data_IF_460746549513
#
_entry.id   IF_460746549513
#
_cell.length_a   1.000
_cell.length_b   1.000
_cell.length_c   1.000
_cell.angle_alpha   90.00
_cell.angle_beta   90.00
_cell.angle_gamma   90.00
#
_symmetry.space_group_name_H-M   'P 1'
#
loop_
_entity.id
_entity.type
_entity.pdbx_description
1 polymer ?
#
# COMPACT_ATOMS: atom_id res chain seq x y z
N UNK A 1 46.66 87.68 -227.91
CA UNK A 1 46.78 86.88 -226.60
C UNK A 1 46.42 87.44 -225.78
N UNK A 2 46.34 86.59 -224.45
CA UNK A 2 46.48 86.75 -223.06
C UNK A 2 45.16 88.04 -223.00
N UNK A 3 43.90 87.56 -222.63
CA UNK A 3 43.44 88.62 -221.56
C UNK A 3 42.38 87.49 -220.44
N UNK A 4 42.24 85.96 -221.66
CA UNK A 4 41.51 84.88 -220.29
C UNK A 4 42.28 84.79 -219.56
N UNK A 5 43.33 85.12 -218.94
CA UNK A 5 44.37 84.53 -217.48
C UNK A 5 44.00 85.19 -216.57
N UNK A 6 43.24 86.61 -216.29
CA UNK A 6 42.85 87.68 -215.43
C UNK A 6 41.71 87.34 -215.03
N UNK A 7 41.01 86.98 -215.89
CA UNK A 7 39.27 86.61 -214.90
C UNK A 7 38.97 85.76 -213.95
N UNK A 8 39.82 84.30 -214.15
CA UNK A 8 39.63 83.56 -213.49
C UNK A 8 40.55 83.55 -212.08
N UNK A 9 41.66 84.35 -212.17
CA UNK A 9 42.40 84.61 -210.74
C UNK A 9 41.53 85.83 -209.74
N UNK A 10 40.50 86.61 -210.58
CA UNK A 10 39.88 87.40 -209.48
C UNK A 10 38.26 86.85 -209.20
N UNK A 11 37.84 85.97 -209.73
CA UNK A 11 36.92 84.51 -208.74
C UNK A 11 37.25 84.31 -207.78
N UNK A 12 38.72 83.57 -207.66
CA UNK A 12 39.46 83.24 -206.66
C UNK A 12 39.42 83.59 -205.44
N UNK A 13 39.57 85.31 -205.89
CA UNK A 13 39.95 85.59 -204.23
C UNK A 13 38.56 86.14 -203.96
N UNK A 14 37.77 86.57 -204.55
CA UNK A 14 36.37 86.77 -203.94
C UNK A 14 36.00 85.81 -203.00
N UNK A 15 36.02 84.38 -203.52
CA UNK A 15 35.69 83.58 -202.76
C UNK A 15 36.48 82.81 -201.64
N UNK A 16 37.58 83.33 -201.72
CA UNK A 16 38.98 83.47 -200.46
C UNK A 16 38.45 84.34 -199.28
N UNK A 17 37.80 85.68 -199.43
CA UNK A 17 37.41 86.55 -198.95
C UNK A 17 36.24 86.45 -197.94
N UNK A 18 35.34 85.57 -198.56
CA UNK A 18 34.13 84.88 -197.75
C UNK A 18 34.24 84.22 -196.84
N UNK A 19 35.43 83.12 -197.36
CA UNK A 19 35.29 82.20 -195.94
C UNK A 19 35.98 82.92 -194.88
N UNK A 20 37.18 83.47 -194.87
CA UNK A 20 37.63 84.53 -194.38
C UNK A 20 36.76 84.89 -193.09
N UNK A 21 35.72 85.40 -193.67
CA UNK A 21 34.52 86.74 -192.83
C UNK A 21 34.12 85.71 -191.86
N UNK A 22 33.21 84.64 -192.48
CA UNK A 22 32.89 83.38 -192.05
C UNK A 22 32.97 82.88 -190.67
N UNK A 23 34.98 82.47 -191.02
CA UNK A 23 35.70 82.06 -189.88
C UNK A 23 35.81 83.09 -188.64
N UNK A 24 36.00 84.95 -189.24
CA UNK A 24 36.36 85.58 -188.28
C UNK A 24 34.76 85.73 -187.07
N UNK A 25 33.82 85.90 -187.93
CA UNK A 25 32.54 85.85 -187.33
C UNK A 25 32.41 84.64 -186.28
N UNK A 26 33.05 83.29 -186.63
CA UNK A 26 32.55 82.40 -185.51
C UNK A 26 33.72 82.18 -184.55
N UNK A 27 34.73 82.55 -184.84
CA UNK A 27 36.30 83.47 -183.38
C UNK A 27 35.48 84.22 -182.82
N UNK A 28 34.73 84.83 -183.08
CA UNK A 28 34.09 86.07 -182.12
C UNK A 28 32.91 85.66 -181.75
N UNK A 29 32.25 84.54 -181.97
CA UNK A 29 31.10 84.21 -181.19
C UNK A 29 31.69 83.41 -180.19
N UNK A 30 32.97 82.12 -180.43
CA UNK A 30 33.28 81.30 -179.73
C UNK A 30 34.26 82.03 -178.25
N UNK A 31 34.80 83.08 -179.03
CA UNK A 31 35.65 84.17 -178.34
C UNK A 31 34.67 84.53 -176.85
N UNK A 32 33.53 84.63 -177.26
CA UNK A 32 32.59 85.39 -175.95
C UNK A 32 32.09 84.22 -175.12
N UNK A 33 31.66 83.31 -175.62
CA UNK A 33 31.35 81.54 -175.11
C UNK A 33 32.31 81.40 -173.97
N UNK A 34 33.75 81.38 -174.64
CA UNK A 34 35.09 81.48 -173.37
C UNK A 34 34.65 82.01 -172.63
N UNK A 35 34.78 83.57 -172.48
CA UNK A 35 34.89 84.88 -172.18
C UNK A 35 33.54 84.70 -170.40
N UNK A 36 32.40 84.24 -170.95
CA UNK A 36 31.32 83.87 -169.98
C UNK A 36 31.60 82.62 -169.08
N UNK A 37 31.79 81.62 -169.65
CA UNK A 37 32.66 80.19 -169.13
C UNK A 37 33.73 80.34 -167.98
N UNK A 38 34.61 81.29 -168.51
CA UNK A 38 35.79 81.85 -167.83
C UNK A 38 35.47 82.40 -166.04
N UNK A 39 34.68 83.25 -166.45
CA UNK A 39 33.53 84.25 -165.47
C UNK A 39 33.15 83.75 -164.36
N UNK A 40 32.68 82.40 -165.16
CA UNK A 40 31.80 81.31 -164.23
C UNK A 40 32.11 79.80 -163.69
N UNK A 41 33.99 79.69 -163.95
CA UNK A 41 35.14 79.61 -163.17
C UNK A 41 35.46 80.01 -162.09
N UNK A 42 35.45 81.25 -162.20
CA UNK A 42 35.89 82.56 -161.30
C UNK A 42 34.88 82.60 -160.24
N UNK A 43 33.81 82.93 -160.10
CA UNK A 43 32.79 82.42 -159.82
C UNK A 43 32.71 81.37 -158.55
N UNK A 44 33.00 80.35 -159.32
CA UNK A 44 32.94 78.98 -158.74
C UNK A 44 34.24 78.56 -157.84
N UNK A 45 35.75 78.87 -157.91
CA UNK A 45 36.74 79.52 -157.17
C UNK A 45 36.41 80.18 -156.07
N UNK A 46 35.90 81.28 -155.98
CA UNK A 46 35.26 81.98 -155.53
C UNK A 46 34.70 81.59 -154.31
N UNK A 47 33.28 80.79 -154.63
CA UNK A 47 32.40 79.76 -153.29
C UNK A 47 33.39 78.58 -152.86
N UNK A 48 34.36 78.07 -153.71
CA UNK A 48 34.74 76.71 -153.22
C UNK A 48 36.06 77.71 -151.71
N UNK A 49 36.63 78.69 -152.02
CA UNK A 49 37.59 79.06 -150.96
C UNK A 49 36.89 79.37 -149.48
N UNK A 50 35.66 80.17 -150.38
CA UNK A 50 34.39 80.80 -149.17
C UNK A 50 33.86 79.29 -148.36
N UNK A 51 33.63 78.74 -149.12
CA UNK A 51 33.28 77.06 -149.05
C UNK A 51 34.36 76.36 -148.18
N UNK A 52 35.55 75.79 -148.17
CA UNK A 52 36.97 76.06 -147.54
C UNK A 52 37.00 76.57 -146.09
N UNK A 53 37.11 77.78 -146.30
CA UNK A 53 36.99 78.85 -144.93
C UNK A 53 35.87 78.56 -144.04
N UNK A 54 34.86 78.04 -144.53
CA UNK A 54 33.67 77.64 -143.51
C UNK A 54 33.86 76.39 -143.11
N UNK A 55 34.13 75.30 -143.77
CA UNK A 55 34.53 73.88 -143.40
C UNK A 55 35.83 74.18 -142.56
N UNK A 56 37.04 74.35 -142.40
CA UNK A 56 38.01 74.77 -141.20
C UNK A 56 37.69 75.38 -140.64
N UNK A 57 36.65 76.65 -140.42
CA UNK A 57 36.09 76.99 -139.19
C UNK A 57 35.34 76.16 -138.21
N UNK A 58 34.36 75.21 -139.11
CA UNK A 58 33.61 74.30 -138.25
C UNK A 58 34.53 72.70 -138.09
N UNK A 59 35.93 72.74 -138.46
CA UNK A 59 35.93 71.80 -138.34
C UNK A 59 37.42 72.14 -136.75
N UNK A 60 37.49 73.09 -136.82
CA UNK A 60 38.17 73.84 -135.96
C UNK A 60 37.19 73.79 -134.28
N UNK A 61 36.38 74.60 -134.47
CA UNK A 61 34.80 74.40 -133.60
C UNK A 61 34.29 73.03 -133.57
N UNK A 62 34.11 71.83 -134.03
CA UNK A 62 34.14 70.80 -133.65
C UNK A 62 35.34 69.98 -132.91
N UNK A 63 36.40 70.39 -133.07
CA UNK A 63 37.51 70.15 -132.81
C UNK A 63 37.70 70.47 -131.26
N UNK A 64 37.28 71.55 -130.65
CA UNK A 64 36.78 72.04 -129.85
C UNK A 64 36.67 71.63 -128.44
N UNK A 65 35.20 71.39 -129.29
CA UNK A 65 33.70 70.60 -128.68
C UNK A 65 34.14 69.03 -128.05
N UNK A 66 34.72 68.60 -129.37
CA UNK A 66 35.78 67.42 -128.89
C UNK A 66 36.33 67.23 -127.65
N UNK A 67 37.59 68.16 -127.53
CA UNK A 67 38.67 68.03 -126.65
C UNK A 67 37.61 68.71 -125.73
N UNK A 68 37.02 69.61 -125.40
CA UNK A 68 36.34 69.95 -123.81
C UNK A 68 35.49 69.03 -123.42
N UNK A 69 34.74 67.82 -124.39
CA UNK A 69 33.88 66.82 -123.90
C UNK A 69 34.64 66.19 -123.47
N UNK A 70 36.19 65.44 -124.14
CA UNK A 70 37.11 64.34 -123.74
C UNK A 70 37.54 65.03 -122.11
N UNK A 71 37.99 66.50 -122.02
CA UNK A 71 38.47 66.85 -120.65
C UNK A 71 36.71 66.70 -119.63
N UNK A 72 35.50 66.98 -119.95
CA UNK A 72 34.26 66.78 -118.86
C UNK A 72 34.55 65.25 -119.05
N UNK A 73 34.73 64.46 -119.85
CA UNK A 73 34.75 62.80 -119.52
C UNK A 73 35.87 62.32 -118.59
N UNK A 74 36.85 62.53 -118.82
CA UNK A 74 38.31 62.54 -118.04
C UNK A 74 37.81 62.77 -116.29
N UNK A 75 37.33 64.04 -116.37
CA UNK A 75 36.76 64.68 -114.78
C UNK A 75 35.83 63.49 -113.97
N UNK A 76 34.49 63.25 -115.23
CA UNK A 76 33.60 62.39 -114.79
C UNK A 76 34.40 60.77 -114.24
N UNK A 77 35.00 60.45 -115.01
CA UNK A 77 35.74 59.00 -114.91
C UNK A 77 36.35 58.79 -113.54
N UNK A 78 36.82 60.03 -113.64
CA UNK A 78 38.18 60.12 -112.54
C UNK A 78 37.06 60.36 -111.09
N UNK A 79 35.70 61.43 -111.20
CA UNK A 79 34.28 61.59 -109.93
C UNK A 79 33.89 59.86 -109.78
N UNK A 80 33.47 59.35 -111.08
CA UNK A 80 32.98 58.05 -110.83
C UNK A 80 34.12 57.35 -110.02
N UNK A 81 35.57 57.04 -110.50
CA UNK A 81 36.35 56.46 -109.77
C UNK A 81 36.43 56.59 -108.37
N UNK A 82 36.53 57.84 -107.77
CA UNK A 82 37.11 58.25 -106.72
C UNK A 82 35.06 57.63 -105.77
N UNK A 83 34.50 57.62 -106.34
CA UNK A 83 32.68 57.54 -105.67
C UNK A 83 32.73 55.79 -105.68
N UNK A 84 33.44 54.89 -106.56
CA UNK A 84 33.42 53.72 -106.66
C UNK A 84 34.52 53.46 -105.28
N UNK A 85 35.52 53.99 -105.30
CA UNK A 85 36.71 53.98 -103.70
C UNK A 85 35.77 54.18 -102.44
N UNK A 86 34.60 55.11 -102.47
CA UNK A 86 34.15 55.69 -101.54
C UNK A 86 33.17 54.52 -100.91
N UNK A 87 32.24 53.56 -101.98
CA UNK A 87 31.17 53.10 -102.11
C UNK A 87 31.89 51.53 -101.36
N UNK A 88 33.50 51.00 -101.85
CA UNK A 88 34.05 49.67 -101.34
C UNK A 88 34.61 49.85 -100.23
N UNK A 89 34.97 51.38 -99.41
CA UNK A 89 34.88 51.66 -97.96
C UNK A 89 33.62 51.88 -97.20
N UNK A 90 32.89 52.47 -97.66
CA UNK A 90 31.29 51.98 -96.77
C UNK A 90 30.46 50.47 -96.47
N UNK A 91 30.80 50.10 -97.83
CA UNK A 91 30.91 48.72 -98.28
C UNK A 91 31.73 47.83 -97.00
N UNK A 92 33.22 47.68 -96.83
CA UNK A 92 33.88 47.09 -96.21
C UNK A 92 33.66 47.04 -94.76
N UNK A 93 33.28 49.12 -94.31
CA UNK A 93 33.10 49.08 -92.41
C UNK A 93 31.85 48.25 -92.37
N UNK A 94 30.75 48.80 -93.27
CA UNK A 94 29.41 47.13 -92.97
C UNK A 94 29.43 46.02 -92.84
N UNK A 95 30.50 45.55 -93.83
CA UNK A 95 30.99 44.02 -93.45
C UNK A 95 31.75 43.84 -92.11
N UNK A 96 32.73 44.79 -91.51
CA UNK A 96 33.54 44.68 -90.78
C UNK A 96 32.22 44.85 -89.50
N UNK A 97 31.06 45.90 -89.15
CA UNK A 97 30.46 45.94 -88.54
C UNK A 97 29.07 44.75 -88.19
N UNK A 98 28.62 44.28 -89.46
CA UNK A 98 28.26 43.12 -89.51
C UNK A 98 28.71 41.94 -89.14
N UNK A 99 30.03 41.67 -89.41
CA UNK A 99 30.75 40.95 -88.71
C UNK A 99 31.11 40.78 -87.80
N UNK A 100 31.26 42.15 -86.44
CA UNK A 100 31.30 42.04 -85.09
C UNK A 100 29.75 41.66 -84.45
N UNK A 101 28.94 42.51 -85.05
CA UNK A 101 27.72 41.91 -84.80
C UNK A 101 26.66 40.54 -84.80
N UNK A 102 27.08 39.62 -86.27
CA UNK A 102 27.25 38.33 -86.08
C UNK A 102 28.24 37.42 -85.00
N UNK A 103 29.46 37.94 -84.99
CA UNK A 103 30.31 37.07 -83.73
C UNK A 103 29.30 37.25 -82.51
N UNK A 104 28.81 38.50 -82.00
CA UNK A 104 28.08 38.99 -80.42
C UNK A 104 26.86 38.22 -80.24
N UNK A 105 26.13 38.18 -81.19
CA UNK A 105 24.96 37.30 -81.49
C UNK A 105 25.07 35.90 -81.22
N UNK A 106 26.11 35.83 -82.06
CA UNK A 106 26.72 33.86 -82.22
C UNK A 106 26.86 33.53 -80.59
N UNK A 107 28.13 34.29 -80.05
CA UNK A 107 28.55 34.56 -78.74
C UNK A 107 27.14 34.19 -77.44
N UNK A 108 26.18 35.16 -77.83
CA UNK A 108 24.52 35.30 -76.59
C UNK A 108 24.26 33.78 -77.04
N UNK A 109 23.74 33.19 -78.77
CA UNK A 109 23.38 32.52 -78.74
C UNK A 109 24.03 31.43 -78.12
N UNK A 110 25.58 30.89 -77.73
CA UNK A 110 26.50 30.06 -77.16
C UNK A 110 26.01 30.03 -76.12
N UNK A 111 26.13 31.15 -75.38
CA UNK A 111 25.87 31.53 -73.72
C UNK A 111 24.40 31.06 -73.24
N UNK A 112 23.38 31.56 -74.23
CA UNK A 112 22.05 30.68 -74.10
C UNK A 112 21.59 29.15 -74.43
N UNK A 113 22.77 28.88 -75.24
CA UNK A 113 22.51 27.37 -75.28
C UNK A 113 23.23 26.51 -74.20
N UNK A 114 24.20 27.14 -73.55
CA UNK A 114 25.27 26.08 -72.49
C UNK A 114 23.99 27.02 -71.08
N UNK A 115 23.62 28.06 -70.99
CA UNK A 115 22.58 28.04 -69.77
C UNK A 115 21.39 27.48 -69.87
N UNK A 116 20.75 27.17 -71.16
CA UNK A 116 19.67 26.03 -71.63
C UNK A 116 20.30 24.97 -70.89
N UNK A 117 21.44 24.18 -71.46
CA UNK A 117 21.72 22.65 -71.32
C UNK A 117 21.60 22.94 -69.76
N UNK A 118 22.45 23.55 -69.20
CA UNK A 118 23.15 23.25 -67.95
C UNK A 118 21.65 23.79 -66.58
N UNK A 119 20.75 24.18 -67.50
CA UNK A 119 19.62 24.27 -66.64
C UNK A 119 18.42 23.06 -66.57
N UNK A 120 18.78 22.43 -67.97
CA UNK A 120 17.96 21.46 -68.13
C UNK A 120 18.18 19.93 -67.07
N UNK A 121 19.91 19.64 -67.17
CA UNK A 121 20.58 18.92 -66.37
C UNK A 121 20.20 19.42 -65.03
N UNK A 122 20.03 20.20 -64.35
CA UNK A 122 19.65 20.75 -63.33
C UNK A 122 18.00 20.52 -62.85
N UNK A 123 17.20 20.62 -63.76
CA UNK A 123 15.72 20.54 -63.60
C UNK A 123 15.75 18.97 -63.64
N UNK A 124 16.39 17.93 -64.27
CA UNK A 124 16.59 16.35 -64.34
C UNK A 124 16.97 16.27 -63.53
N UNK A 125 18.06 16.33 -62.72
CA UNK A 125 18.54 16.08 -61.19
C UNK A 125 17.70 16.48 -60.30
N UNK A 126 16.74 17.61 -60.36
CA UNK A 126 16.03 17.77 -59.19
C UNK A 126 14.52 16.66 -59.46
N UNK A 127 14.26 16.52 -60.81
CA UNK A 127 13.12 15.52 -60.78
C UNK A 127 13.59 14.17 -60.22
N UNK A 128 14.68 13.64 -60.59
CA UNK A 128 15.41 12.39 -59.90
C UNK A 128 15.42 12.91 -58.43
N UNK A 129 15.57 13.29 -57.87
CA UNK A 129 15.79 13.80 -56.31
C UNK A 129 14.07 13.77 -55.86
N UNK A 130 13.34 14.76 -56.09
CA UNK A 130 12.16 14.72 -55.98
C UNK A 130 11.16 13.16 -55.72
N UNK A 131 11.66 12.20 -57.16
CA UNK A 131 10.66 11.07 -57.55
C UNK A 131 11.72 9.93 -56.11
N UNK A 132 12.69 10.15 -55.98
CA UNK A 132 13.56 9.38 -54.69
C UNK A 132 12.99 9.95 -53.53
N UNK A 133 12.79 11.30 -52.87
CA UNK A 133 11.84 11.44 -51.86
C UNK A 133 10.29 10.90 -52.01
N UNK A 134 9.87 11.21 -52.81
CA UNK A 134 8.69 10.29 -53.15
C UNK A 134 8.71 9.21 -52.40
N UNK A 135 9.53 8.03 -53.28
CA UNK A 135 9.50 7.09 -52.67
C UNK A 135 9.99 6.92 -51.25
N UNK A 136 10.91 7.71 -50.73
CA UNK A 136 11.01 7.37 -49.16
C UNK A 136 9.92 7.57 -48.04
N UNK A 137 8.77 8.85 -48.92
CA UNK A 137 7.24 9.10 -48.55
C UNK A 137 6.89 8.34 -48.56
N UNK A 138 6.65 7.28 -49.28
CA UNK A 138 5.75 5.66 -49.70
C UNK A 138 6.06 4.69 -48.80
N UNK A 139 7.05 4.76 -48.97
CA UNK A 139 8.24 3.95 -47.71
C UNK A 139 7.76 3.68 -46.27
N UNK A 140 7.97 5.41 -45.83
CA UNK A 140 7.66 5.68 -44.55
C UNK A 140 6.14 5.59 -44.43
N UNK A 141 5.13 5.87 -45.44
CA UNK A 141 3.74 5.99 -44.68
C UNK A 141 3.66 3.94 -44.45
N UNK A 142 3.89 3.29 -45.27
CA UNK A 142 3.99 1.36 -45.54
C UNK A 142 4.23 1.23 -43.76
N UNK A 143 5.40 2.15 -43.32
CA UNK A 143 6.37 1.81 -41.86
C UNK A 143 5.12 2.24 -41.15
N UNK A 144 4.98 3.36 -40.66
CA UNK A 144 3.90 3.94 -40.27
C UNK A 144 2.74 3.24 -40.18
N UNK A 145 1.67 3.02 -41.55
CA UNK A 145 0.70 2.23 -41.34
C UNK A 145 0.82 0.88 -40.72
N UNK A 146 2.09 -0.03 -40.63
CA UNK A 146 2.13 -1.35 -40.34
C UNK A 146 2.56 -0.94 -38.37
N UNK A 147 3.34 -0.05 -37.80
CA UNK A 147 3.49 0.23 -37.14
C UNK A 147 1.99 0.78 -35.97
N UNK A 148 1.35 1.15 -36.77
CA UNK A 148 -0.12 1.41 -36.17
C UNK A 148 -1.27 0.01 -36.31
N UNK A 149 -0.92 -0.51 -37.13
CA UNK A 149 -1.56 -2.02 -37.16
C UNK A 149 -1.10 -2.93 -35.87
N UNK A 150 0.23 -2.68 -35.62
CA UNK A 150 1.52 -3.48 -34.60
C UNK A 150 0.53 -3.09 -33.24
N UNK A 151 0.87 -1.89 -33.32
CA UNK A 151 0.52 -1.29 -31.99
C UNK A 151 -1.09 -1.58 -31.74
N UNK A 152 -2.34 -1.03 -32.94
CA UNK A 152 -3.49 -2.06 -31.86
C UNK A 152 -3.94 -3.49 -32.10
N UNK A 153 -2.85 -4.16 -32.63
CA UNK A 153 -2.86 -5.83 -31.83
C UNK A 153 -2.37 -5.70 -30.62
N UNK A 154 -1.12 -5.01 -30.39
CA UNK A 154 -0.70 -5.08 -29.13
C UNK A 154 -1.87 -4.29 -27.89
N UNK A 155 -2.56 -3.28 -28.50
CA UNK A 155 -3.11 -2.26 -27.75
C UNK A 155 -4.43 -3.77 -27.22
N UNK A 156 -4.83 -4.42 -28.37
CA UNK A 156 -6.00 -5.43 -28.01
C UNK A 156 -5.74 -6.72 -26.98
N UNK A 157 -4.77 -7.45 -27.19
CA UNK A 157 -3.86 -7.95 -26.47
C UNK A 157 -3.69 -7.57 -25.10
N UNK A 158 -3.53 -6.02 -24.78
CA UNK A 158 -3.27 -5.82 -23.50
C UNK A 158 -5.09 -5.69 -22.80
N UNK A 159 -5.89 -5.36 -23.85
CA UNK A 159 -7.09 -5.02 -23.46
C UNK A 159 -7.82 -5.98 -22.61
N UNK A 160 -7.65 -7.35 -23.86
CA UNK A 160 -8.25 -8.81 -23.22
C UNK A 160 -7.46 -8.98 -22.23
N UNK A 161 -6.12 -8.93 -21.56
CA UNK A 161 -5.41 -9.77 -20.64
C UNK A 161 -5.99 -8.77 -19.73
N UNK A 162 -6.30 -7.30 -19.79
CA UNK A 162 -6.86 -6.45 -18.41
C UNK A 162 -8.13 -6.75 -17.97
N UNK A 163 -8.85 -7.49 -18.97
CA UNK A 163 -9.89 -8.31 -18.88
C UNK A 163 -10.21 -9.61 -18.25
N UNK A 164 -9.33 -10.30 -18.33
CA UNK A 164 -8.48 -11.82 -17.61
C UNK A 164 -8.45 -11.39 -16.63
N UNK A 165 -7.35 -10.40 -16.10
CA UNK A 165 -7.30 -10.05 -14.48
C UNK A 165 -8.51 -9.52 -14.16
N UNK A 166 -9.50 -8.46 -14.28
CA UNK A 166 -10.32 -8.08 -13.92
C UNK A 166 -11.66 -9.40 -13.11
N UNK A 167 -11.65 -10.67 -14.04
CA UNK A 167 -12.78 -11.65 -13.98
C UNK A 167 -11.80 -12.34 -12.84
N UNK A 168 -10.61 -12.91 -13.13
CA UNK A 168 -10.24 -13.34 -11.84
C UNK A 168 -10.04 -12.45 -10.47
N UNK A 169 -9.57 -11.30 -10.35
CA UNK A 169 -9.99 -10.70 -8.99
C UNK A 169 -11.53 -10.84 -8.69
N UNK A 170 -12.15 -10.67 -9.59
CA UNK A 170 -13.75 -10.94 -9.01
C UNK A 170 -14.16 -12.39 -8.56
N UNK A 171 -13.23 -13.07 -9.40
CA UNK A 171 -13.62 -14.51 -8.69
C UNK A 171 -12.68 -14.75 -7.11
N UNK A 172 -11.65 -14.17 -6.74
CA UNK A 172 -10.67 -14.09 -5.92
C UNK A 172 -11.40 -13.31 -4.58
N UNK A 173 -12.00 -12.21 -5.10
CA UNK A 173 -12.75 -11.76 -3.76
C UNK A 173 -14.45 -11.97 -3.75
N UNK A 174 -14.61 -13.26 -4.04
CA UNK A 174 -15.63 -13.87 -3.89
C UNK A 174 -15.70 -15.11 -3.00
N UNK A 175 -14.13 -15.60 -3.23
CA UNK A 175 -13.69 -17.00 -2.24
C UNK A 175 -13.40 -16.18 -1.21
N UNK A 176 -12.97 -15.16 -1.04
CA UNK A 176 -11.98 -14.47 -0.14
C UNK A 176 -13.70 -14.14 0.78
N UNK A 177 -14.45 -13.91 0.04
CA UNK A 177 -16.04 -13.43 1.15
C UNK A 177 -16.40 -14.32 1.46
N UNK A 178 -17.23 -15.50 0.82
CA UNK A 178 -17.05 -16.91 1.18
C UNK A 178 -16.55 -17.18 2.36
N UNK A 179 -15.05 -17.13 2.10
CA UNK A 179 -14.14 -17.58 3.67
C UNK A 179 -14.46 -16.90 4.75
N UNK A 180 -14.23 -15.56 4.24
CA UNK A 180 -14.39 -14.65 6.00
C UNK A 180 -16.17 -14.83 6.20
N UNK A 181 -17.03 -15.28 5.60
CA UNK A 181 -18.26 -15.70 6.25
C UNK A 181 -18.51 -16.95 6.73
N UNK A 182 -17.66 -17.71 6.36
CA UNK A 182 -17.53 -19.37 7.10
C UNK A 182 -17.05 -18.98 7.84
N UNK A 183 -15.65 -17.98 8.38
CA UNK A 183 -14.65 -17.67 9.66
C UNK A 183 -15.73 -16.92 10.92
N UNK A 184 -16.41 -16.09 9.73
CA UNK A 184 -17.54 -15.14 10.91
C UNK A 184 -18.75 -16.09 11.30
N UNK A 185 -18.70 -17.27 10.98
CA UNK A 185 -20.03 -17.89 11.36
C UNK A 185 -18.82 -19.00 12.26
N UNK A 186 -18.21 -19.69 12.41
CA UNK A 186 -17.22 -20.38 12.94
C UNK A 186 -16.95 -19.62 14.26
N UNK A 187 -16.42 -18.64 14.16
CA UNK A 187 -16.52 -17.81 15.37
C UNK A 187 -17.73 -17.26 16.29
N UNK A 188 -18.83 -17.40 15.42
CA UNK A 188 -20.22 -17.52 16.30
C UNK A 188 -20.17 -18.79 16.76
N UNK A 189 -20.10 -19.72 15.98
CA UNK A 189 -20.15 -21.23 16.91
C UNK A 189 -18.99 -21.47 17.59
N UNK A 190 -18.21 -20.95 18.08
CA UNK A 190 -17.01 -21.14 18.98
C UNK A 190 -17.44 -20.26 19.67
N UNK A 191 -17.88 -19.01 20.37
CA UNK A 191 -18.55 -17.93 20.80
C UNK A 191 -19.73 -18.83 22.11
N UNK A 192 -20.76 -19.01 21.07
CA UNK A 192 -21.86 -20.05 21.28
C UNK A 192 -21.80 -21.50 22.07
N UNK A 193 -20.74 -22.05 21.57
CA UNK A 193 -19.82 -23.14 22.75
C UNK A 193 -19.18 -22.86 23.83
N UNK A 194 -18.78 -21.40 23.60
CA UNK A 194 -17.86 -20.75 24.85
C UNK A 194 -19.06 -20.73 25.91
N UNK A 195 -19.71 -19.71 25.94
CA UNK A 195 -21.04 -19.58 26.47
C UNK A 195 -21.94 -20.74 27.05
N UNK A 196 -21.65 -21.67 26.34
CA UNK A 196 -22.11 -22.87 26.82
C UNK A 196 -21.98 -23.58 27.83
N UNK A 197 -20.02 -23.66 27.20
CA UNK A 197 -18.96 -24.46 28.19
C UNK A 197 -18.92 -23.47 29.55
N UNK A 198 -19.03 -21.55 29.72
CA UNK A 198 -18.95 -21.30 30.87
C UNK A 198 -20.13 -21.60 31.59
N UNK A 199 -21.14 -21.54 31.70
CA UNK A 199 -22.73 -22.43 31.74
C UNK A 199 -22.80 -23.22 32.58
N UNK A 200 -22.06 -24.57 32.19
CA UNK A 200 -22.11 -25.50 31.93
C UNK A 200 -21.25 -25.71 33.37
N UNK A 201 -19.49 -25.16 33.70
CA UNK A 201 -18.37 -24.85 34.44
C UNK A 201 -19.56 -24.33 35.78
N UNK A 202 -19.85 -22.89 35.22
CA UNK A 202 -20.67 -22.83 36.90
C UNK A 202 -21.46 -23.46 37.42
N UNK A 203 -22.28 -24.14 36.37
CA UNK A 203 -22.99 -25.08 37.09
C UNK A 203 -22.63 -26.34 37.54
N UNK A 204 -21.14 -26.78 37.62
CA UNK A 204 -20.45 -27.66 37.98
C UNK A 204 -19.73 -27.02 39.20
N UNK A 205 -19.27 -26.01 39.33
CA UNK A 205 -18.79 -25.60 40.25
C UNK A 205 -19.85 -25.21 41.45
N UNK A 206 -21.11 -24.56 41.23
CA UNK A 206 -22.27 -24.47 42.05
C UNK A 206 -22.45 -26.38 42.95
N UNK A 207 -22.46 -27.03 41.54
CA UNK A 207 -22.87 -28.42 42.18
C UNK A 207 -21.54 -28.86 43.19
N UNK A 208 -20.15 -28.71 43.02
CA UNK A 208 -19.04 -29.25 43.96
C UNK A 208 -19.38 -28.17 45.24
N UNK A 209 -19.68 -26.75 45.14
CA UNK A 209 -20.11 -26.38 46.45
C UNK A 209 -21.17 -26.70 47.51
N UNK A 210 -22.00 -27.29 46.54
CA UNK A 210 -23.06 -28.80 47.03
C UNK A 210 -22.93 -29.30 47.71
N UNK A 211 -21.73 -30.15 47.18
CA UNK A 211 -21.19 -31.78 47.66
C UNK A 211 -20.43 -31.23 48.64
N UNK A 212 -19.74 -30.65 48.93
CA UNK A 212 -18.28 -30.09 50.26
C UNK A 212 -19.55 -29.30 50.67
N UNK A 213 -20.39 -28.53 50.70
CA UNK A 213 -21.52 -28.16 52.13
C UNK A 213 -22.22 -29.80 52.17
N UNK A 214 -22.70 -30.84 51.61
CA UNK A 214 -23.19 -32.20 52.20
C UNK A 214 -22.01 -32.72 52.65
N UNK A 215 -20.72 -32.86 52.32
CA UNK A 215 -19.77 -33.94 52.90
C UNK A 215 -19.44 -33.37 54.38
N UNK A 216 -19.07 -31.86 54.28
CA UNK A 216 -19.34 -31.28 55.49
C UNK A 216 -19.79 -31.63 56.71
N UNK A 217 -21.36 -31.33 56.57
CA UNK A 217 -22.35 -31.65 56.80
C UNK A 217 -22.18 -33.72 57.52
N UNK A 218 -22.27 -34.06 56.38
CA UNK A 218 -22.20 -35.40 56.93
C UNK A 218 -20.69 -35.97 57.70
N UNK A 219 -19.77 -35.50 57.60
CA UNK A 219 -18.35 -35.20 58.37
C UNK A 219 -18.40 -34.88 59.88
N UNK A 220 -19.65 -33.77 60.12
CA UNK A 220 -20.01 -33.21 61.08
C UNK A 220 -21.06 -34.88 62.08
N UNK A 221 -21.72 -35.33 61.31
CA UNK A 221 -22.96 -36.39 61.57
C UNK A 221 -21.88 -37.76 62.37
N UNK A 222 -21.11 -38.00 61.34
CA UNK A 222 -20.71 -38.61 61.31
C UNK A 222 -19.19 -39.15 62.81
N UNK A 223 -19.08 -37.71 62.73
CA UNK A 223 -18.15 -37.29 64.17
C UNK A 223 -19.03 -37.62 65.26
N UNK A 224 -20.06 -36.80 65.33
CA UNK A 224 -21.36 -36.81 66.61
C UNK A 224 -21.42 -38.19 67.03
N UNK A 225 -21.37 -38.67 66.11
CA UNK A 225 -21.76 -40.59 66.15
C UNK A 225 -20.85 -41.22 66.87
N UNK A 226 -19.92 -41.33 66.58
CA UNK A 226 -18.61 -41.74 66.85
C UNK A 226 -18.13 -41.50 68.07
N UNK A 227 -18.09 -39.76 68.45
CA UNK A 227 -18.22 -38.80 69.94
C UNK A 227 -19.28 -40.10 70.79
N UNK A 228 -20.59 -40.44 70.64
CA UNK A 228 -21.61 -40.81 71.49
C UNK A 228 -21.06 -42.19 71.66
N UNK A 229 -20.87 -42.73 70.93
CA UNK A 229 -20.29 -44.55 71.11
C UNK A 229 -19.57 -44.30 72.08
N UNK A 230 -18.41 -43.13 71.77
CA UNK A 230 -17.80 -43.57 73.01
C UNK A 230 -17.83 -43.03 74.45
N UNK A 231 -19.04 -41.95 74.32
CA UNK A 231 -19.05 -41.80 75.95
C UNK A 231 -19.80 -42.43 76.60
N UNK A 232 -20.91 -42.99 75.58
CA UNK A 232 -21.81 -44.31 75.95
C UNK A 232 -21.14 -45.82 76.56
N UNK A 233 -19.78 -46.33 76.01
CA UNK A 233 -18.59 -46.96 76.53
C UNK A 233 -18.32 -46.77 77.76
N UNK A 234 -17.94 -45.40 78.17
CA UNK A 234 -17.66 -44.88 78.99
C UNK A 234 -18.34 -44.54 80.66
N UNK A 235 -19.18 -44.33 79.69
CA UNK A 235 -20.57 -44.83 81.30
C UNK A 235 -20.32 -46.33 81.62
N UNK A 236 -21.00 -46.83 80.51
CA UNK A 236 -20.37 -48.58 81.23
C UNK A 236 -19.15 -48.48 82.06
N UNK A 237 -18.13 -48.37 81.24
CA UNK A 237 -16.30 -48.85 82.35
C UNK A 237 -16.89 -47.63 83.35
N UNK A 238 -17.14 -46.50 83.96
CA UNK A 238 -17.48 -45.96 85.03
C UNK A 238 -18.32 -46.59 85.89
N UNK A 239 -19.80 -47.31 85.45
CA UNK A 239 -20.22 -48.19 85.67
C UNK A 239 -19.82 -49.25 86.51
N UNK A 240 -18.52 -49.87 85.94
CA UNK A 240 -18.16 -51.24 86.30
C UNK A 240 -17.06 -50.66 87.60
N UNK A 241 -16.23 -50.12 87.39
CA UNK A 241 -15.56 -49.33 87.97
C UNK A 241 -15.70 -49.08 89.68
N UNK A 242 -16.97 -48.22 89.55
CA UNK A 242 -17.91 -47.73 90.48
C UNK A 242 -19.12 -48.65 90.74
N UNK A 243 -18.96 -50.15 90.63
CA UNK A 243 -19.58 -51.17 91.51
C UNK A 243 -19.26 -51.57 92.93
N UNK A 244 -18.31 -51.44 93.15
CA UNK A 244 -17.50 -52.25 94.09
C UNK A 244 -18.17 -50.91 95.32
N UNK A 245 -18.37 -51.75 96.71
CA UNK A 245 -19.04 -50.64 98.02
C UNK A 245 -17.71 -49.95 97.97
N UNK A 246 -16.51 -49.56 97.57
CA UNK A 246 -15.49 -48.86 98.04
C UNK A 246 -15.36 -47.44 97.50
N UNK A 247 -16.18 -47.49 96.30
CA UNK A 247 -16.35 -46.69 95.17
C UNK A 247 -17.26 -45.40 94.56
N UNK A 248 -18.92 -46.08 95.47
CA UNK A 248 -20.06 -45.98 95.41
C UNK A 248 -20.22 -44.55 95.48
N UNK A 249 -19.81 -43.86 96.37
CA UNK A 249 -20.20 -42.35 96.50
C UNK A 249 -19.47 -41.54 95.65
N UNK A 250 -18.79 -41.93 94.79
CA UNK A 250 -18.29 -41.41 93.43
C UNK A 250 -18.65 -40.96 92.44
N UNK A 251 -20.01 -42.02 91.82
CA UNK A 251 -20.50 -42.21 90.99
C UNK A 251 -21.33 -41.14 90.26
N UNK A 252 -22.21 -40.22 91.18
CA UNK A 252 -22.76 -39.10 91.29
C UNK A 252 -22.07 -38.49 90.49
N UNK A 253 -20.69 -38.23 90.97
CA UNK A 253 -19.68 -36.67 90.69
C UNK A 253 -18.62 -37.44 89.60
N UNK A 254 -19.02 -38.51 89.07
CA UNK A 254 -18.07 -39.13 88.13
C UNK A 254 -19.17 -38.94 86.58
N UNK A 255 -20.33 -38.85 86.85
CA UNK A 255 -20.98 -39.02 85.41
C UNK A 255 -21.45 -37.73 85.54
N UNK A 256 -21.51 -36.75 86.15
CA UNK A 256 -22.12 -35.07 86.22
C UNK A 256 -20.54 -34.57 85.31
N UNK A 257 -19.26 -34.85 85.77
CA UNK A 257 -18.30 -34.48 84.94
C UNK A 257 -17.98 -34.98 83.62
N UNK A 258 -18.43 -36.32 83.74
CA UNK A 258 -18.60 -36.80 81.99
C UNK A 258 -19.91 -36.58 80.90
N UNK A 259 -21.12 -36.05 81.97
CA UNK A 259 -21.69 -35.29 81.24
C UNK A 259 -21.57 -33.84 80.53
N UNK A 260 -20.85 -32.98 81.61
CA UNK A 260 -19.60 -31.82 81.03
C UNK A 260 -19.37 -31.98 80.31
N UNK A 261 -18.09 -33.04 80.22
CA UNK A 261 -17.29 -33.38 79.18
C UNK A 261 -17.83 -33.68 77.76
N UNK A 262 -18.80 -34.29 77.69
CA UNK A 262 -19.60 -34.64 76.59
C UNK A 262 -20.41 -33.47 75.93
N UNK A 263 -20.85 -32.59 76.86
CA UNK A 263 -21.26 -31.06 76.33
C UNK A 263 -19.74 -30.38 75.65
N UNK A 264 -19.41 -29.99 75.86
CA UNK A 264 -18.21 -29.75 75.82
C UNK A 264 -17.63 -29.78 74.49
N UNK A 265 -17.23 -31.66 74.06
CA UNK A 265 -17.27 -31.87 72.58
C UNK A 265 -18.11 -31.89 71.62
N UNK A 266 -19.53 -31.86 72.40
CA UNK A 266 -20.37 -31.78 71.77
C UNK A 266 -20.72 -30.21 71.22
N UNK A 267 -20.52 -28.86 71.93
CA UNK A 267 -20.31 -27.40 71.23
C UNK A 267 -19.21 -27.33 70.29
N UNK A 268 -17.77 -27.75 70.82
CA UNK A 268 -16.95 -27.81 70.05
C UNK A 268 -17.12 -28.14 68.52
N UNK A 269 -17.96 -29.19 68.51
CA UNK A 269 -18.12 -30.28 67.31
C UNK A 269 -19.42 -29.50 66.78
N UNK A 270 -19.82 -28.29 67.08
CA UNK A 270 -21.08 -27.95 66.33
C UNK A 270 -20.73 -26.12 66.21
N UNK A 271 -20.22 -25.56 66.98
CA UNK A 271 -19.75 -24.29 66.76
C UNK A 271 -18.26 -23.77 66.11
N UNK A 272 -17.56 -24.62 66.14
CA UNK A 272 -15.96 -24.27 65.68
C UNK A 272 -16.15 -24.96 64.38
N UNK A 273 -16.65 -24.49 63.22
CA UNK A 273 -15.86 -24.57 61.88
C UNK A 273 -14.88 -24.20 61.32
N UNK A 274 -14.09 -23.31 62.12
CA UNK A 274 -13.12 -22.53 60.86
C UNK A 274 -11.93 -22.54 61.56
N UNK A 275 -11.46 -23.50 62.48
CA UNK A 275 -10.01 -23.63 62.77
C UNK A 275 -10.09 -24.80 63.19
N UNK A 276 -8.98 -25.73 62.06
CA UNK A 276 -9.06 -27.60 62.37
C UNK A 276 -7.92 -27.78 63.38
N UNK A 277 -6.30 -26.57 63.43
CA UNK A 277 -5.83 -27.53 64.29
C UNK A 277 -6.25 -27.46 65.57
N UNK A 278 -7.00 -25.93 66.18
CA UNK A 278 -7.15 -25.44 67.71
C UNK A 278 -8.49 -26.70 67.60
N UNK A 279 -9.17 -27.35 66.71
CA UNK A 279 -10.27 -28.35 67.03
C UNK A 279 -9.57 -29.54 67.77
N UNK A 280 -8.47 -30.08 66.81
CA UNK A 280 -7.89 -31.24 66.93
C UNK A 280 -6.96 -31.24 68.23
N UNK A 281 -6.47 -29.99 68.59
CA UNK A 281 -5.55 -29.75 69.85
C UNK A 281 -6.33 -29.98 71.06
N UNK A 282 -7.81 -28.93 71.07
CA UNK A 282 -8.20 -28.99 71.89
C UNK A 282 -9.28 -30.50 73.00
N UNK A 283 -9.50 -31.37 71.35
CA UNK A 283 -10.21 -32.53 71.39
C UNK A 283 -9.16 -33.43 72.13
N UNK A 284 -7.58 -33.52 71.48
CA UNK A 284 -6.75 -34.12 72.43
C UNK A 284 -6.96 -33.98 73.86
N UNK A 285 -6.87 -32.81 74.44
CA UNK A 285 -6.58 -32.31 75.96
C UNK A 285 -7.96 -33.25 76.75
N UNK A 286 -9.37 -32.40 75.96
CA UNK A 286 -10.17 -33.15 77.24
C UNK A 286 -10.14 -34.20 78.01
N UNK A 287 -10.18 -35.42 76.93
CA UNK A 287 -10.11 -36.42 77.14
C UNK A 287 -9.19 -37.36 78.26
N UNK A 288 -7.93 -37.54 78.33
CA UNK A 288 -6.96 -37.50 79.16
C UNK A 288 -7.66 -36.73 80.36
N UNK A 289 -7.80 -35.42 80.44
CA UNK A 289 -7.49 -34.40 81.62
C UNK A 289 -9.05 -34.99 82.73
N UNK A 290 -9.85 -35.34 81.69
CA UNK A 290 -11.63 -36.12 82.43
C UNK A 290 -10.95 -37.61 82.92
N UNK A 291 -9.49 -38.31 81.88
CA UNK A 291 -9.62 -39.71 82.80
C UNK A 291 -8.68 -39.09 83.85
N UNK A 292 -7.68 -38.76 83.98
CA UNK A 292 -6.84 -38.12 84.80
C UNK A 292 -7.17 -37.63 86.19
N UNK A 293 -8.66 -36.65 86.12
CA UNK A 293 -9.51 -36.72 87.03
C UNK A 293 -10.60 -37.78 88.06
N UNK A 294 -10.91 -38.41 86.53
CA UNK A 294 -11.63 -40.12 86.80
C UNK A 294 -10.86 -41.03 87.91
N UNK A 295 -9.56 -40.73 87.36
CA UNK A 295 -8.95 -42.16 88.12
C UNK A 295 -8.14 -41.20 89.75
N UNK A 296 -8.18 -40.08 89.68
CA UNK A 296 -7.72 -39.41 90.99
C UNK A 296 -8.62 -39.37 92.26
N UNK A 297 -10.07 -39.55 91.81
CA UNK A 297 -11.23 -38.98 92.49
C UNK A 297 -11.51 -40.55 92.39
N UNK A 298 -11.11 -41.60 91.97
CA UNK A 298 -11.66 -43.01 92.18
C UNK A 298 -10.62 -43.30 92.87
N UNK A 299 -9.08 -43.03 93.12
CA UNK A 299 -8.07 -43.41 93.90
C UNK A 299 -8.40 -42.75 95.46
N UNK A 300 -9.01 -41.70 95.39
CA UNK A 300 -8.95 -40.69 96.76
C UNK A 300 -10.04 -41.38 97.25
N UNK A 301 -11.43 -41.89 96.69
CA UNK A 301 -12.42 -42.92 97.00
C UNK A 301 -12.09 -43.86 97.76
N UNK A 302 -11.18 -44.81 97.34
CA UNK A 302 -10.09 -45.97 97.73
C UNK A 302 -9.50 -45.59 99.18
N UNK A 303 -8.50 -44.55 98.95
CA UNK A 303 -7.60 -44.18 99.99
C UNK A 303 -8.48 -43.86 101.10
N UNK A 304 -10.00 -42.77 101.33
CA UNK A 304 -10.86 -42.62 102.47
C UNK A 304 -12.07 -43.94 102.52
N UNK A 305 -11.80 -44.82 102.04
CA UNK A 305 -12.76 -45.76 102.94
C UNK A 305 -11.76 -47.09 103.50
N UNK A 306 -12.25 -45.74 104.79
CA UNK A 306 -12.32 -46.88 106.35
C UNK A 306 -13.64 -47.58 106.15
N UNK A 307 -13.15 -49.03 106.18
CA UNK A 307 -13.71 -50.21 106.13
C UNK A 307 -14.70 -50.44 107.63
N UNK A 308 -16.17 -49.68 107.91
CA UNK A 308 -16.83 -49.80 109.05
C UNK A 308 -17.03 -50.75 109.51
N UNK A 309 -17.15 -52.18 108.21
CA UNK A 309 -17.80 -52.95 108.58
C UNK A 309 -16.61 -54.06 109.54
N UNK A 310 -15.62 -54.16 109.24
CA UNK A 310 -14.23 -54.71 109.38
C UNK A 310 -14.29 -53.80 110.79
N UNK A 311 -14.07 -52.91 110.85
CA UNK A 311 -13.86 -52.19 112.10
C UNK A 311 -14.54 -52.77 112.95
N UNK A 312 -16.30 -52.24 112.95
CA UNK A 312 -17.47 -53.10 113.76
C UNK A 312 -16.75 -54.48 113.73
N UNK A 313 -16.83 -55.48 113.03
CA UNK A 313 -16.55 -56.46 113.70
C UNK A 313 -15.40 -56.79 114.45
N UNK A 314 -13.99 -55.97 114.53
CA UNK A 314 -12.48 -56.07 115.51
C UNK A 314 -13.26 -56.19 116.56
N UNK A 315 -14.38 -54.05 116.60
CA UNK A 315 -14.74 -54.07 117.99
C UNK A 315 -15.80 -55.35 118.70
N UNK A 316 -17.19 -55.82 117.51
CA UNK A 316 -17.71 -57.13 118.24
C UNK A 316 -16.50 -57.93 118.55
N UNK A 317 -15.43 -58.51 118.07
CA UNK A 317 -14.86 -59.56 118.37
C UNK A 317 -13.39 -59.02 119.98
N UNK A 318 -13.13 -58.14 120.08
CA UNK A 318 -13.23 -57.34 121.47
C UNK A 318 -13.98 -57.73 122.31
N UNK A 319 -14.99 -57.07 122.57
CA UNK A 319 -16.02 -57.67 123.42
C UNK A 319 -16.10 -59.14 123.87
N UNK A 320 -16.41 -60.25 122.60
CA UNK A 320 -17.07 -61.32 123.01
C UNK A 320 -15.69 -61.53 123.09
N UNK A 321 -14.29 -61.48 123.06
CA UNK A 321 -13.11 -62.18 123.59
C UNK A 321 -13.18 -61.56 124.98
N UNK A 322 -13.43 -60.38 125.43
CA UNK A 322 -12.99 -59.97 126.75
C UNK A 322 -14.27 -60.98 127.61
N UNK A 323 -15.10 -61.11 127.49
CA UNK A 323 -16.84 -61.69 127.76
C UNK A 323 -16.28 -63.17 127.81
N UNK A 324 -15.88 -63.71 127.16
CA UNK A 324 -15.12 -65.24 127.23
C UNK A 324 -13.94 -65.57 127.92
N UNK A 325 -12.93 -64.25 128.19
CA UNK A 325 -12.39 -64.53 128.82
C UNK A 325 -13.01 -64.50 130.28
N UNK A 326 -13.56 -63.84 130.85
CA UNK A 326 -14.23 -63.64 132.49
C UNK A 326 -14.97 -65.12 132.71
N UNK A 327 -15.67 -65.42 131.78
CA UNK A 327 -16.53 -66.71 131.80
C UNK A 327 -15.65 -68.30 131.80
N UNK A 328 -14.41 -67.89 132.21
CA UNK A 328 -13.55 -68.97 132.03
C UNK A 328 -13.35 -69.00 133.22
N UNK A 329 -12.74 -67.99 134.02
CA UNK A 329 -12.10 -67.93 135.79
C UNK A 329 -13.53 -68.22 136.79
N UNK A 330 -14.80 -68.03 136.72
CA UNK A 330 -15.74 -68.89 137.60
C UNK A 330 -15.58 -70.81 137.61
N UNK A 331 -14.85 -71.41 137.14
CA UNK A 331 -14.93 -73.15 137.21
C UNK A 331 -13.54 -73.66 138.01
N UNK A 332 -14.10 -73.37 139.04
CA UNK A 332 -13.00 -74.06 140.08
C UNK A 332 -13.22 -73.75 141.50
N UNK A 333 -13.74 -74.96 142.22
CA UNK A 333 -13.72 -74.84 143.48
C UNK A 333 -15.98 -75.17 144.62
N UNK A 334 -15.89 -75.82 144.31
CA UNK A 334 -17.05 -76.89 144.95
C UNK A 334 -16.57 -77.33 146.42
N UNK A 335 -16.86 -77.02 147.78
CA UNK A 335 -18.24 -76.51 148.32
C UNK A 335 -17.64 -75.54 149.47
N UNK A 336 -18.24 -75.43 150.72
CA UNK A 336 -20.09 -75.53 151.35
C UNK A 336 -20.06 -74.95 152.22
N UNK A 337 -21.64 -74.35 153.03
CA UNK A 337 -22.30 -73.85 153.72
C UNK A 337 -21.69 -73.40 154.86
N UNK A 338 -21.91 -72.18 155.64
CA UNK A 338 -22.43 -71.01 155.62
C UNK A 338 -21.85 -69.40 156.34
N UNK A 339 -22.71 -68.54 155.83
CA UNK A 339 -22.26 -66.80 156.29
C UNK A 339 -20.50 -66.37 155.94
N UNK A 340 -20.21 -66.15 155.14
CA UNK A 340 -19.47 -64.94 154.77
C UNK A 340 -19.69 -64.18 153.46
N UNK A 341 -19.82 -62.66 153.99
CA UNK A 341 -20.42 -61.87 152.27
C UNK A 341 -18.90 -62.09 151.53
N UNK A 342 -19.45 -61.81 150.28
CA UNK A 342 -18.66 -61.81 149.36
C UNK A 342 -19.00 -61.56 148.15
N UNK A 343 -18.91 -60.31 147.80
CA UNK A 343 -18.65 -59.15 146.63
C UNK A 343 -18.99 -59.93 145.68
N UNK A 344 -20.07 -59.13 144.66
CA UNK A 344 -20.09 -58.79 143.12
C UNK A 344 -18.45 -58.51 142.90
N UNK A 345 -17.95 -59.15 141.84
CA UNK A 345 -15.92 -58.50 141.91
C UNK A 345 -16.18 -57.05 140.85
N UNK A 346 -16.62 -55.97 141.14
CA UNK A 346 -15.73 -54.73 141.19
C UNK A 346 -15.18 -54.07 139.96
N UNK A 347 -15.68 -54.66 138.77
CA UNK A 347 -14.68 -54.55 137.28
C UNK A 347 -15.96 -53.51 136.67
N UNK A 348 -16.51 -53.26 137.07
CA UNK A 348 -17.94 -52.37 136.47
C UNK A 348 -17.43 -50.57 136.81
N UNK A 349 -16.84 -50.38 138.30
CA UNK A 349 -16.73 -49.23 139.03
C UNK A 349 -14.85 -48.61 139.10
N UNK A 350 -14.49 -48.82 138.12
CA UNK A 350 -13.06 -48.17 137.94
C UNK A 350 -12.55 -47.31 136.97
N UNK A 351 -13.20 -46.50 135.94
CA UNK A 351 -12.50 -45.50 135.35
C UNK A 351 -13.56 -44.44 135.19
N UNK A 352 -14.63 -44.09 135.99
CA UNK A 352 -15.72 -42.76 135.75
C UNK A 352 -15.56 -41.82 136.91
N UNK A 353 -15.09 -40.77 136.85
CA UNK A 353 -15.41 -39.96 137.91
C UNK A 353 -16.62 -38.79 137.69
N UNK A 354 -17.57 -39.66 138.24
CA UNK A 354 -18.63 -38.97 138.26
C UNK A 354 -18.87 -38.28 139.38
N UNK A 355 -18.64 -36.92 138.88
CA UNK A 355 -18.51 -35.45 139.33
C UNK A 355 -18.19 -34.10 138.25
N UNK A 356 -18.55 -34.18 137.35
CA UNK A 356 -19.26 -33.09 136.36
C UNK A 356 -20.63 -32.47 136.64
N UNK A 357 -21.24 -31.15 137.09
CA UNK A 357 -22.76 -30.90 136.79
C UNK A 357 -22.39 -30.23 135.19
N UNK A 358 -23.69 -30.65 134.54
CA UNK A 358 -23.26 -29.99 133.58
C UNK A 358 -23.77 -28.81 132.79
N UNK A 359 -22.90 -28.23 132.82
CA UNK A 359 -23.68 -26.40 132.86
C UNK A 359 -22.25 -25.67 132.58
N UNK A 360 -21.52 -26.55 130.93
CA UNK A 360 -20.68 -25.67 129.80
C UNK A 360 -20.58 -26.07 129.04
N UNK A 361 -20.41 -25.91 128.01
CA UNK A 361 -20.52 -26.75 126.51
C UNK A 361 -19.25 -25.86 125.66
N UNK A 362 -17.60 -26.12 126.11
CA UNK A 362 -17.16 -25.02 125.61
C UNK A 362 -16.66 -24.91 124.04
N UNK A 363 -16.38 -23.69 123.88
CA UNK A 363 -15.80 -22.88 122.45
C UNK A 363 -14.25 -23.55 122.15
N UNK A 364 -14.54 -24.17 120.54
CA UNK A 364 -13.31 -23.58 119.71
C UNK A 364 -13.37 -24.38 118.61
N UNK A 365 -13.03 -23.63 117.39
CA UNK A 365 -13.10 -22.30 116.89
C UNK A 365 -12.95 -22.16 115.42
N UNK A 366 -13.11 -21.01 114.48
CA UNK A 366 -13.48 -20.68 113.12
C UNK A 366 -12.07 -20.06 113.34
N UNK A 367 -11.24 -20.17 111.96
CA UNK A 367 -10.60 -19.60 111.36
C UNK A 367 -11.64 -18.07 110.68
N UNK A 368 -11.43 -17.17 111.05
CA UNK A 368 -12.13 -16.17 110.82
C UNK A 368 -11.53 -15.01 109.90
N UNK A 369 -11.19 -15.15 109.02
CA UNK A 369 -10.69 -13.59 108.00
C UNK A 369 -10.53 -13.93 106.80
N UNK A 370 -11.60 -13.53 105.62
CA UNK A 370 -12.35 -12.29 105.74
C UNK A 370 -13.30 -11.33 104.99
N UNK A 371 -13.69 -10.39 105.37
CA UNK A 371 -14.53 -9.09 104.64
C UNK A 371 -14.37 -9.23 102.75
N UNK A 372 -15.61 -8.90 102.05
CA UNK A 372 -16.32 -7.66 102.35
C UNK A 372 -17.43 -7.52 101.90
N UNK A 373 -18.38 -6.69 101.79
CA UNK A 373 -19.72 -6.09 101.14
C UNK A 373 -20.58 -7.19 100.87
N UNK A 374 -21.74 -7.06 101.74
CA UNK A 374 -22.84 -7.79 101.71
C UNK A 374 -23.69 -6.57 100.47
N UNK A 375 -24.80 -7.93 100.17
CA UNK A 375 -25.83 -7.41 99.13
C UNK A 375 -26.81 -6.39 99.37
N UNK A 376 -26.99 -5.66 98.42
CA UNK A 376 -27.96 -4.54 98.86
C UNK A 376 -29.38 -4.91 98.25
N UNK A 377 -30.31 -5.49 99.19
CA UNK A 377 -31.85 -5.50 98.79
C UNK A 377 -32.61 -4.60 98.54
N UNK A 378 -33.46 -4.41 96.97
CA UNK A 378 -34.54 -3.97 96.80
C UNK A 378 -35.82 -4.40 96.23
N UNK A 379 -36.21 -4.69 97.16
CA UNK A 379 -38.00 -5.54 96.70
C UNK A 379 -38.39 -4.33 96.01
N UNK A 380 -39.03 -5.29 94.96
CA UNK A 380 -39.96 -4.97 94.03
C UNK A 380 -41.22 -5.96 93.63
N UNK A 381 -42.40 -5.97 93.96
CA UNK A 381 -42.87 -7.28 94.08
C UNK A 381 -43.96 -6.92 93.16
N UNK A 382 -44.76 -8.33 92.87
CA UNK A 382 -45.74 -8.19 91.78
C UNK A 382 -45.18 -8.84 90.46
N UNK A 383 -45.58 -9.70 89.77
CA UNK A 383 -47.05 -10.01 89.33
C UNK A 383 -47.12 -11.47 88.92
N UNK A 384 -47.96 -12.21 89.34
CA UNK A 384 -48.18 -13.72 89.53
C UNK A 384 -49.18 -13.87 88.97
N UNK A 385 -49.29 -14.87 87.15
CA UNK A 385 -49.79 -14.90 86.53
C UNK A 385 -49.48 -16.42 85.64
N UNK A 386 -49.95 -17.65 86.39
CA UNK A 386 -49.46 -18.98 85.63
C UNK A 386 -51.17 -19.19 85.03
N UNK A 387 -50.87 -20.22 83.97
CA UNK A 387 -51.91 -20.68 83.25
C UNK A 387 -51.52 -22.06 82.59
N UNK A 388 -52.45 -22.75 82.41
CA UNK A 388 -51.99 -24.31 82.45
C UNK A 388 -52.70 -24.69 81.43
N UNK A 389 -51.55 -25.72 80.44
CA UNK A 389 -51.61 -26.66 79.71
C UNK A 389 -52.81 -27.05 79.24
N UNK A 390 -53.66 -27.08 78.50
CA UNK A 390 -54.94 -27.94 77.73
C UNK A 390 -54.64 -28.76 76.33
N UNK A 391 -54.38 -29.96 76.49
CA UNK A 391 -54.30 -30.89 75.37
C UNK A 391 -56.28 -31.70 75.38
N UNK A 392 -56.30 -31.37 73.98
CA UNK A 392 -57.24 -32.38 73.68
C UNK A 392 -56.51 -33.69 73.07
#
# INVERSE_FOLDING_TARGET
QSITSIDARTQHIGQTLKNMLDYISTVLKHSKELNEQAKGIATAQVELLDGQGRLREKLDENMATIQQSYETLDQDIQSLQNKAVDVLKEVNQVGEAMSSQMQNLQGKADDIATMAGTSIDKQQELLQKQSLALEGLQSLTSFLSKALQESRISLQHLVDFAHGQHQELLHQQEQLKLAHDHLANNSRSILAAQEAFESKQASMFAAIDKLFALHNAMLLESRLIKAFLVYSMLILVIYMLTSTKQTYAARCKLYLGLCIAFAIECTVLRFTTSQVDQQTQLRIFVKPLFGLYAVIQILYSILTYRDYEAMNHKILVSLMDKVNGMNKEECFWEDDDVDSEVDWPAWVVAELPEEVDINEDPDYMLPATAEQVRENLIVTSAERNYNLRRRR
#
